data_IF_245450475857
#
_entry.id   IF_245450475857
#
_cell.length_a   1.000
_cell.length_b   1.000
_cell.length_c   1.000
_cell.angle_alpha   90.00
_cell.angle_beta   90.00
_cell.angle_gamma   90.00
#
_symmetry.space_group_name_H-M   'P 1'
#
loop_
_entity.id
_entity.type
_entity.pdbx_description
1 polymer ?
#
# COMPACT_ATOMS: atom_id res chain seq x y z
N UNK A 1 -16.09 3.38 38.20
CA UNK A 1 -16.36 2.33 38.11
C UNK A 1 -17.29 2.24 39.48
N UNK A 2 -18.58 1.43 38.79
CA UNK A 2 -19.76 1.62 39.99
C UNK A 2 -19.64 0.23 40.80
N UNK A 3 -19.72 0.21 41.68
CA UNK A 3 -19.84 -1.11 43.37
C UNK A 3 -20.94 -1.05 43.55
N UNK A 4 -21.05 -2.71 43.65
CA UNK A 4 -22.47 -2.99 43.92
C UNK A 4 -22.35 -4.10 44.97
N UNK A 5 -22.96 -3.98 46.22
CA UNK A 5 -23.13 -4.30 47.56
C UNK A 5 -23.65 -5.38 47.48
N UNK A 6 -23.11 -6.53 48.76
CA UNK A 6 -23.76 -8.27 47.89
C UNK A 6 -24.80 -8.16 48.53
N UNK A 7 -25.75 -8.03 47.92
CA UNK A 7 -26.73 -8.60 48.48
C UNK A 7 -27.62 -9.80 48.02
N UNK A 8 -27.72 -10.88 48.70
CA UNK A 8 -28.17 -12.12 48.29
C UNK A 8 -29.81 -11.84 47.80
N UNK A 9 -29.95 -13.03 46.40
CA UNK A 9 -31.41 -12.82 46.44
C UNK A 9 -32.03 -12.11 45.45
N UNK A 10 -31.10 -10.68 45.06
CA UNK A 10 -31.91 -9.94 43.89
C UNK A 10 -31.35 -9.85 42.89
N UNK A 11 -31.62 -9.75 41.59
CA UNK A 11 -31.26 -9.46 40.07
C UNK A 11 -30.55 -8.09 40.09
N UNK A 12 -29.43 -7.81 39.54
CA UNK A 12 -28.77 -6.22 39.09
C UNK A 12 -29.28 -6.54 37.87
N UNK A 13 -30.10 -5.62 36.91
CA UNK A 13 -30.25 -5.17 35.87
C UNK A 13 -29.42 -4.05 35.90
N UNK A 14 -28.12 -3.76 34.94
CA UNK A 14 -27.75 -2.90 34.97
C UNK A 14 -27.18 -2.47 32.86
N UNK A 15 -28.00 -1.49 32.39
CA UNK A 15 -28.21 -1.51 31.17
C UNK A 15 -26.74 -0.49 30.80
N UNK A 16 -26.01 -0.25 29.45
CA UNK A 16 -25.46 0.11 29.28
C UNK A 16 -25.26 0.23 27.81
N UNK A 17 -24.68 1.87 27.44
CA UNK A 17 -25.24 2.33 26.10
C UNK A 17 -23.53 1.95 25.34
N UNK A 18 -23.60 1.80 24.52
CA UNK A 18 -22.53 2.45 23.78
C UNK A 18 -22.70 3.69 23.46
N UNK A 19 -21.44 4.40 23.71
CA UNK A 19 -22.11 5.95 23.17
C UNK A 19 -21.53 6.43 21.63
N UNK A 20 -20.11 5.94 20.96
CA UNK A 20 -19.33 6.25 19.71
C UNK A 20 -18.59 4.65 18.94
N UNK A 21 -19.16 4.26 17.95
CA UNK A 21 -17.94 3.56 17.38
C UNK A 21 -17.27 4.33 16.86
N UNK A 22 -15.56 4.66 16.57
CA UNK A 22 -14.81 4.91 15.85
C UNK A 22 -14.47 4.16 15.03
N UNK A 23 -14.64 4.29 13.77
CA UNK A 23 -13.76 3.72 12.68
C UNK A 23 -12.68 4.09 12.37
N UNK A 24 -11.44 3.57 12.28
CA UNK A 24 -10.79 3.75 11.08
C UNK A 24 -10.51 3.58 9.62
N UNK A 25 -10.77 4.38 8.70
CA UNK A 25 -10.90 4.31 7.82
C UNK A 25 -9.93 4.12 6.58
N UNK A 26 -10.00 2.91 6.35
CA UNK A 26 -9.00 2.19 5.63
C UNK A 26 -8.97 2.92 3.80
N UNK A 27 -7.68 3.49 3.35
CA UNK A 27 -8.03 3.61 2.25
C UNK A 27 -7.84 2.35 1.40
N UNK A 28 -9.26 2.23 0.09
CA UNK A 28 -9.68 1.46 -0.11
C UNK A 28 -9.18 0.77 -1.56
N UNK A 29 -8.13 2.45 -2.14
CA UNK A 29 -7.40 1.95 -3.23
C UNK A 29 -6.47 0.99 -3.15
N UNK A 30 -6.64 0.16 -3.97
CA UNK A 30 -5.77 -0.94 -4.53
C UNK A 30 -4.75 -0.09 -5.20
N UNK A 31 -3.36 0.35 -4.32
CA UNK A 31 -2.01 0.83 -4.96
C UNK A 31 -1.59 -0.23 -6.03
N UNK A 32 -2.00 -0.66 -7.25
CA UNK A 32 -2.03 -1.38 -8.15
C UNK A 32 -0.45 -1.05 -8.78
N UNK A 33 0.72 -2.07 -8.82
CA UNK A 33 1.40 -1.91 -9.74
C UNK A 33 1.89 -3.24 -10.76
N UNK A 34 1.69 -3.12 -11.45
CA UNK A 34 1.84 -3.92 -12.42
C UNK A 34 2.62 -3.88 -13.65
N UNK A 35 4.20 -4.51 -13.44
CA UNK A 35 5.29 -4.68 -14.70
C UNK A 35 5.37 -5.76 -15.57
N UNK A 36 5.00 -5.91 -16.78
CA UNK A 36 4.86 -6.31 -17.61
C UNK A 36 5.95 -6.44 -19.20
N UNK A 37 6.90 -7.19 -20.12
CA UNK A 37 6.46 -8.86 -19.17
C UNK A 37 7.52 -8.87 -18.01
N UNK A 38 6.87 -9.67 -17.23
CA UNK A 38 7.67 -10.32 -16.56
C UNK A 38 7.29 -11.65 -16.25
N UNK A 39 9.20 -12.26 -16.75
CA UNK A 39 10.18 -11.95 -16.55
C UNK A 39 10.41 -11.06 -18.20
N UNK A 40 11.18 -9.83 -18.10
CA UNK A 40 11.86 -9.11 -19.07
C UNK A 40 13.49 -9.76 -19.60
N UNK A 41 13.84 -9.23 -20.93
CA UNK A 41 15.12 -8.86 -21.65
C UNK A 41 15.87 -7.86 -21.16
N UNK A 42 15.08 -7.01 -20.49
CA UNK A 42 15.78 -5.46 -19.93
C UNK A 42 14.23 -4.48 -20.53
N UNK A 43 13.52 -4.69 -21.04
CA UNK A 43 12.32 -3.58 -21.41
C UNK A 43 11.27 -4.33 -20.67
N UNK A 44 10.15 -3.17 -20.14
CA UNK A 44 9.11 -3.56 -19.71
C UNK A 44 8.41 -2.19 -18.97
N UNK A 45 7.40 -2.77 -19.41
CA UNK A 45 6.10 -1.66 -19.21
C UNK A 45 5.56 -1.62 -17.60
N UNK A 46 5.64 -0.41 -16.74
CA UNK A 46 4.86 -0.34 -15.31
C UNK A 46 3.73 0.64 -15.33
N UNK A 47 2.33 -0.32 -15.41
CA UNK A 47 1.57 -0.07 -15.02
C UNK A 47 1.24 0.28 -13.46
N UNK A 48 0.72 2.08 -13.12
CA UNK A 48 0.18 2.47 -12.35
C UNK A 48 -1.33 2.14 -11.88
N UNK A 49 -1.80 2.04 -10.94
CA UNK A 49 -3.57 2.24 -10.51
C UNK A 49 -4.05 3.35 -11.05
N UNK A 50 -4.93 4.02 -10.89
CA UNK A 50 -5.85 5.44 -10.12
C UNK A 50 -4.99 6.01 -9.25
N UNK A 51 -3.61 6.67 -9.50
CA UNK A 51 -2.92 7.58 -8.57
C UNK A 51 -2.60 8.88 -9.09
N UNK A 52 -2.84 9.98 -8.23
CA UNK A 52 -2.91 11.03 -8.64
C UNK A 52 -1.82 12.10 -8.00
N UNK A 53 -1.01 12.56 -8.42
CA UNK A 53 -0.23 13.61 -7.46
C UNK A 53 1.24 13.03 -7.76
N UNK A 54 2.62 13.49 -7.51
CA UNK A 54 3.62 13.69 -7.20
C UNK A 54 3.76 11.85 -6.96
N UNK A 55 4.59 11.38 -7.86
CA UNK A 55 5.77 9.86 -7.19
C UNK A 55 7.10 9.59 -7.53
N UNK A 56 7.96 8.96 -6.72
CA UNK A 56 9.56 9.08 -6.83
C UNK A 56 9.23 7.42 -7.52
N UNK A 57 9.35 7.38 -8.21
CA UNK A 57 9.80 5.64 -9.13
C UNK A 57 11.09 5.08 -8.51
N UNK A 58 11.31 4.06 -8.28
CA UNK A 58 12.60 3.70 -8.08
C UNK A 58 13.09 2.31 -8.36
N UNK A 59 14.00 1.96 -9.45
CA UNK A 59 14.47 0.52 -9.84
C UNK A 59 15.47 0.37 -9.13
N UNK A 60 15.72 -0.46 -7.73
CA UNK A 60 16.77 -1.55 -7.30
C UNK A 60 17.17 -2.92 -7.57
N UNK A 61 18.62 -2.86 -7.61
CA UNK A 61 18.80 -4.60 -7.90
C UNK A 61 19.25 -5.00 -6.62
N UNK A 62 19.15 -6.69 -6.51
CA UNK A 62 18.78 -7.90 -5.71
C UNK A 62 19.64 -7.25 -4.12
N UNK A 63 20.45 -6.27 -3.92
CA UNK A 63 21.91 -5.96 -3.09
C UNK A 63 20.85 -4.51 -2.67
N UNK A 64 19.70 -4.12 -3.18
CA UNK A 64 19.04 -2.81 -2.93
C UNK A 64 20.21 -1.42 -3.18
N UNK A 65 20.94 -1.68 -4.34
CA UNK A 65 21.39 -0.28 -5.00
C UNK A 65 20.71 0.20 -5.90
N UNK A 66 20.41 1.73 -6.01
CA UNK A 66 19.50 2.39 -7.17
C UNK A 66 20.44 2.16 -8.32
N UNK A 67 19.72 1.98 -8.96
CA UNK A 67 19.56 1.60 -10.68
C UNK A 67 19.21 2.47 -11.57
N UNK A 68 18.10 2.95 -10.94
CA UNK A 68 17.11 4.21 -11.55
C UNK A 68 16.38 5.14 -10.93
N UNK A 69 16.24 6.02 -10.94
CA UNK A 69 15.12 6.89 -10.13
C UNK A 69 14.20 8.42 -11.11
N UNK A 70 12.99 8.23 -10.87
CA UNK A 70 12.68 9.59 -11.85
C UNK A 70 11.85 10.16 -10.45
N UNK A 71 11.33 11.17 -10.81
CA UNK A 71 9.94 11.99 -10.07
C UNK A 71 9.20 12.39 -10.93
N UNK A 72 8.09 11.43 -11.07
CA UNK A 72 6.77 11.42 -12.02
C UNK A 72 5.45 12.55 -11.76
N UNK A 73 4.63 13.38 -11.98
CA UNK A 73 3.54 13.15 -11.86
C UNK A 73 3.02 12.55 -12.31
N UNK A 74 1.89 11.85 -11.87
CA UNK A 74 1.14 10.71 -11.62
C UNK A 74 -0.45 10.92 -12.10
N UNK A 75 -1.51 10.87 -13.32
CA UNK A 75 -3.03 11.47 -13.43
C UNK A 75 -3.62 9.97 -13.47
N UNK A 76 -4.43 9.49 -12.86
CA UNK A 76 -5.05 8.52 -13.03
C UNK A 76 -4.16 6.94 -13.17
N UNK A 77 -4.30 6.17 -14.21
CA UNK A 77 -3.49 5.55 -14.70
C UNK A 77 -2.63 5.23 -15.75
N UNK A 78 -1.21 5.35 -15.20
CA UNK A 78 -0.06 5.37 -16.20
C UNK A 78 0.43 4.52 -16.33
N UNK A 79 1.16 5.05 -18.01
CA UNK A 79 2.04 3.62 -18.48
C UNK A 79 3.53 4.09 -18.30
N UNK A 80 4.70 3.27 -17.93
CA UNK A 80 5.78 3.90 -18.16
C UNK A 80 6.39 2.88 -18.59
N UNK A 81 7.10 2.96 -19.53
CA UNK A 81 8.07 2.31 -20.37
C UNK A 81 9.58 2.67 -19.59
N UNK A 82 10.36 1.31 -19.07
CA UNK A 82 11.37 1.23 -18.71
C UNK A 82 12.26 0.23 -18.84
N UNK A 83 13.44 0.92 -19.53
CA UNK A 83 14.59 -0.02 -19.89
C UNK A 83 15.81 -0.28 -18.80
N UNK A 84 16.10 -1.54 -18.65
CA UNK A 84 17.59 -1.98 -17.86
C UNK A 84 18.28 -2.71 -18.83
N UNK A 85 18.41 -2.49 -19.92
CA UNK A 85 19.14 -3.14 -20.93
C UNK A 85 20.81 -3.22 -20.56
N UNK A 86 21.06 -1.92 -20.21
CA UNK A 86 22.82 -1.87 -19.59
C UNK A 86 23.16 -2.85 -18.12
N UNK A 87 21.54 -2.79 -17.38
CA UNK A 87 21.72 -3.46 -15.73
C UNK A 87 22.19 -5.28 -16.67
N UNK A 88 23.22 -5.88 -15.47
CA UNK A 88 23.63 -6.89 -15.04
C UNK A 88 21.77 -7.69 -14.98
N UNK A 89 21.92 -9.00 -15.58
CA UNK A 89 20.87 -10.28 -15.04
C UNK A 89 20.28 -10.59 -13.93
N UNK A 90 19.48 -10.37 -13.60
CA UNK A 90 19.20 -10.65 -12.11
C UNK A 90 17.29 -9.94 -11.62
N UNK A 91 16.98 -10.28 -10.31
CA UNK A 91 16.09 -9.57 -9.69
C UNK A 91 16.19 -7.85 -9.48
N UNK A 92 15.25 -7.64 -9.70
CA UNK A 92 14.90 -5.57 -9.53
C UNK A 92 14.13 -5.85 -8.68
N UNK A 93 13.54 -4.98 -7.67
CA UNK A 93 12.89 -3.99 -7.41
C UNK A 93 11.99 -3.33 -8.03
N UNK A 94 10.77 -2.80 -8.07
CA UNK A 94 10.33 -1.22 -8.35
C UNK A 94 9.44 -1.12 -7.38
N UNK A 95 9.71 0.48 -6.82
CA UNK A 95 8.62 0.60 -6.05
C UNK A 95 8.27 2.15 -6.39
#
# INVERSE_FOLDING_TARGET
LKNFEPEFGRRVLWAFAIGDIVGVEEPSGTFGLNAYPNPTTGQFTLRTGEVHGDGDLQVLDARGNLVQARRLGLYGENRLDLDLGDAAPGLYLVR
#
